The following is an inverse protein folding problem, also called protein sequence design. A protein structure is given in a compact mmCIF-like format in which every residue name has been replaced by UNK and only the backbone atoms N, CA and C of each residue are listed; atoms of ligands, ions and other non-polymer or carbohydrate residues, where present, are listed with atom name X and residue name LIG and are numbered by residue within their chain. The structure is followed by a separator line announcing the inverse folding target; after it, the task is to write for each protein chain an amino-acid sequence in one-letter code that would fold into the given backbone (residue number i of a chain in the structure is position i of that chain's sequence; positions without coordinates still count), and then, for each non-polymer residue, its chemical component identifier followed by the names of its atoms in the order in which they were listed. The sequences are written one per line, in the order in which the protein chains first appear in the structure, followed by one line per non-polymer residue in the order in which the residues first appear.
data_IF_571748838711
#
_entry.id   IF_571748838711
#
_cell.length_a   1.000
_cell.length_b   1.000
_cell.length_c   1.000
_cell.angle_alpha   90.00
_cell.angle_beta   90.00
_cell.angle_gamma   90.00
#
_symmetry.space_group_name_H-M   'P 1'
#
loop_
_entity.id
_entity.type
_entity.pdbx_description
1 polymer ?
#
# COMPACT_ATOMS: atom_id res chain seq x y z
N UNK A 1 11.19 6.84 12.42
CA UNK A 1 10.43 7.39 11.32
C UNK A 1 9.37 6.90 10.58
N UNK A 2 8.24 6.86 10.25
CA UNK A 2 7.29 6.41 9.67
C UNK A 2 7.36 5.09 8.53
N UNK A 3 8.48 5.52 7.47
CA UNK A 3 9.14 4.77 6.72
C UNK A 3 10.08 3.32 7.51
N UNK A 4 10.59 3.86 8.47
CA UNK A 4 11.44 2.61 9.33
C UNK A 4 10.62 2.02 10.00
N UNK A 5 9.85 2.27 10.42
CA UNK A 5 8.79 1.69 10.96
C UNK A 5 7.79 0.75 10.69
N UNK A 6 7.23 0.93 9.87
CA UNK A 6 6.98 0.29 8.43
C UNK A 6 7.52 -0.84 8.32
N UNK A 7 8.89 -0.67 7.90
CA UNK A 7 10.23 -1.36 7.38
C UNK A 7 9.89 -2.36 8.64
N UNK A 8 9.99 -2.05 10.14
CA UNK A 8 10.52 -2.83 10.57
C UNK A 8 9.28 -3.90 11.04
N UNK A 9 7.65 -3.29 11.21
CA UNK A 9 6.76 -3.81 11.37
C UNK A 9 6.80 -5.51 10.51
N UNK A 10 7.05 -5.18 9.21
CA UNK A 10 6.99 -6.07 8.06
C UNK A 10 7.97 -7.49 8.38
N UNK A 11 9.01 -6.63 8.62
CA UNK A 11 9.95 -7.52 9.23
C UNK A 11 9.90 -8.56 10.33
N UNK A 12 9.30 -8.04 11.33
CA UNK A 12 9.07 -8.50 12.48
C UNK A 12 7.78 -9.65 12.54
N UNK A 13 6.51 -9.24 11.73
CA UNK A 13 5.54 -9.47 11.59
C UNK A 13 5.81 -11.29 10.64
N UNK A 14 5.08 -12.54 11.71
CA UNK A 14 5.25 -13.83 11.40
C UNK A 14 4.40 -13.56 10.24
N UNK A 15 4.47 -12.90 9.12
CA UNK A 15 3.41 -13.58 8.00
C UNK A 15 3.55 -14.77 7.40
N UNK A 16 2.07 -15.33 7.54
CA UNK A 16 2.42 -16.86 6.69
C UNK A 16 2.69 -16.09 5.28
N UNK A 17 2.97 -16.14 4.55
CA UNK A 17 3.45 -16.13 3.40
C UNK A 17 2.14 -16.61 2.40
N UNK A 18 1.22 -16.00 2.02
CA UNK A 18 0.63 -16.56 1.16
C UNK A 18 1.41 -16.84 -0.24
N UNK A 19 1.14 -17.72 -0.74
CA UNK A 19 2.17 -18.09 -1.91
C UNK A 19 2.04 -17.28 -3.23
N UNK A 20 1.09 -15.94 -3.37
CA UNK A 20 0.82 -15.14 -4.08
C UNK A 20 0.92 -14.17 -3.85
N UNK A 21 1.44 -13.66 -2.53
CA UNK A 21 2.00 -12.08 -2.00
C UNK A 21 3.53 -12.01 -3.02
N UNK A 22 3.32 -10.32 -3.24
CA UNK A 22 4.40 -9.94 -4.31
C UNK A 22 5.95 -9.86 -2.70
N UNK A 23 7.02 -9.81 -3.08
CA UNK A 23 7.84 -9.81 -1.92
C UNK A 23 8.30 -8.68 -1.67
N UNK A 24 8.20 -8.38 -0.07
CA UNK A 24 8.37 -7.25 0.67
C UNK A 24 9.64 -6.22 0.04
N UNK A 25 9.88 -5.33 -0.52
CA UNK A 25 10.80 -3.81 -0.72
C UNK A 25 10.72 -3.29 0.28
N UNK A 26 11.65 -2.79 1.07
CA UNK A 26 11.84 -1.70 1.91
C UNK A 26 10.88 -0.16 1.51
N UNK A 27 10.23 0.26 1.94
CA UNK A 27 9.59 1.87 1.55
C UNK A 27 10.80 2.52 1.95
N UNK A 28 10.01 3.76 1.01
CA UNK A 28 11.27 4.57 1.52
C UNK A 28 10.15 6.35 2.01
N UNK A 29 11.04 7.63 2.36
CA UNK A 29 10.24 8.19 1.98
C UNK A 29 9.48 8.93 1.33
N UNK A 30 10.27 8.79 -0.38
CA UNK A 30 9.71 9.05 -1.29
C UNK A 30 7.89 8.27 -1.90
N UNK A 31 8.45 7.04 -1.59
CA UNK A 31 7.08 5.85 -1.77
C UNK A 31 6.26 6.54 -0.94
N UNK A 32 6.36 6.86 0.32
CA UNK A 32 5.18 6.93 1.28
C UNK A 32 4.71 8.16 1.16
N UNK A 33 5.49 9.13 1.00
CA UNK A 33 5.05 10.31 0.36
C UNK A 33 3.82 10.03 -0.93
N UNK A 34 4.15 9.80 -1.83
CA UNK A 34 3.55 9.21 -3.12
C UNK A 34 2.31 8.20 -2.34
N UNK A 35 2.38 7.00 -1.77
CA UNK A 35 1.41 6.47 -0.86
C UNK A 35 0.11 7.33 -0.15
N UNK A 36 0.72 8.26 1.06
CA UNK A 36 -0.26 9.14 1.10
C UNK A 36 -1.08 9.91 0.33
N UNK A 37 0.00 10.75 -0.80
CA UNK A 37 -1.14 11.80 -2.15
C UNK A 37 -1.71 10.69 -2.85
N UNK A 38 -2.24 9.24 -2.61
CA UNK A 38 -2.90 8.63 -3.18
C UNK A 38 -3.79 8.22 -2.51
N UNK A 39 -3.70 7.81 -1.66
CA UNK A 39 -4.45 8.04 -0.38
C UNK A 39 -5.54 9.01 -0.21
N UNK A 40 -5.42 9.93 -0.20
CA UNK A 40 -5.45 11.65 -0.53
C UNK A 40 -6.32 11.79 -1.65
N UNK A 41 -6.23 11.25 -2.88
CA UNK A 41 -6.77 11.24 -4.42
C UNK A 41 -8.23 10.23 -4.16
N UNK A 42 -8.08 8.97 -3.37
CA UNK A 42 -8.99 8.36 -3.43
C UNK A 42 -10.53 8.76 -2.92
N UNK A 43 -10.63 9.49 -2.29
CA UNK A 43 -11.99 10.32 -1.80
C UNK A 43 -12.69 11.29 -2.85
N UNK A 44 -11.44 11.62 -3.55
CA UNK A 44 -11.92 12.37 -4.81
C UNK A 44 -12.82 11.44 -6.09
N UNK A 45 -12.27 10.16 -6.15
CA UNK A 45 -12.18 9.42 -7.28
C UNK A 45 -13.25 8.31 -6.77
N UNK A 46 -13.74 8.51 -5.69
CA UNK A 46 -14.45 6.84 -4.93
C UNK A 46 -15.05 5.82 -5.59
N UNK A 47 -14.49 4.82 -5.48
CA UNK A 47 -14.62 3.59 -6.09
C UNK A 47 -15.52 2.60 -4.70
N UNK A 48 -15.91 1.68 -5.57
CA UNK A 48 -17.09 0.57 -4.47
C UNK A 48 -16.05 -0.05 -3.24
N UNK A 49 -15.05 -0.73 -4.45
CA UNK A 49 -14.04 -1.11 -3.63
C UNK A 49 -12.67 -0.85 -3.80
N UNK A 50 -11.49 -1.02 -2.95
CA UNK A 50 -10.03 -0.38 -2.91
C UNK A 50 -9.56 -0.95 -4.25
N UNK A 51 -9.83 -2.25 -4.70
CA UNK A 51 -9.56 -3.28 -5.62
C UNK A 51 -10.27 -1.86 -7.32
N UNK A 52 -11.29 -1.60 -7.12
CA UNK A 52 -11.64 -1.32 -8.35
C UNK A 52 -10.82 0.29 -8.63
N UNK A 53 -10.10 0.75 -7.93
CA UNK A 53 -9.29 1.65 -8.40
C UNK A 53 -7.89 1.15 -9.54
N UNK A 54 -7.52 -0.20 -9.35
CA UNK A 54 -6.88 -0.50 -10.49
C UNK A 54 -7.29 -1.49 -11.56
N UNK A 55 -8.75 -1.20 -11.47
CA UNK A 55 -9.25 -1.84 -12.80
C UNK A 55 -8.92 -1.35 -14.00
N UNK A 56 -9.12 -2.10 -14.96
CA UNK A 56 -9.10 -2.40 -16.24
C UNK A 56 -10.27 -2.33 -16.83
N UNK A 57 -11.31 -2.24 -16.57
CA UNK A 57 -12.69 -2.61 -17.03
C UNK A 57 -13.22 -1.10 -17.68
N UNK A 58 -12.99 -0.62 -19.14
CA UNK A 58 -13.16 0.55 -19.52
C UNK A 58 -13.93 1.47 -18.75
N UNK A 59 -15.36 1.09 -18.62
CA UNK A 59 -16.24 2.04 -17.72
C UNK A 59 -15.92 2.64 -16.40
N UNK A 60 -14.73 2.16 -15.81
CA UNK A 60 -14.74 2.43 -14.20
C UNK A 60 -13.16 2.55 -14.07
N UNK A 61 -12.32 2.49 -15.05
CA UNK A 61 -10.93 2.83 -15.43
C UNK A 61 -10.49 3.91 -14.94
N UNK A 62 -9.43 4.10 -13.78
CA UNK A 62 -8.49 5.61 -13.53
C UNK A 62 -7.40 5.35 -13.71
N UNK A 63 -6.72 5.81 -15.07
CA UNK A 63 -5.57 5.34 -15.04
C UNK A 63 -4.49 5.58 -14.06
N UNK A 64 -4.44 7.06 -13.19
CA UNK A 64 -3.93 7.42 -12.41
C UNK A 64 -3.23 6.50 -10.94
N UNK A 65 -4.57 5.99 -10.70
CA UNK A 65 -4.26 4.98 -9.86
C UNK A 65 -2.97 3.82 -10.51
N UNK A 66 -2.90 3.38 -11.52
CA UNK A 66 -2.19 2.61 -11.70
C UNK A 66 -0.71 2.94 -12.43
N UNK A 67 -0.73 4.52 -12.55
CA UNK A 67 0.90 5.52 -12.98
C UNK A 67 1.48 5.38 -11.47
N UNK A 68 1.02 5.95 -10.40
CA UNK A 68 1.16 5.72 -9.08
C UNK A 68 1.92 4.75 -8.19
N UNK A 69 1.03 3.68 -8.65
CA UNK A 69 0.99 2.04 -8.05
C UNK A 69 0.64 1.09 -8.88
N UNK A 70 1.23 0.06 -8.47
CA UNK A 70 0.64 -1.44 -8.36
C UNK A 70 -0.55 -1.49 -7.27
N UNK A 71 -1.03 -2.43 -7.96
CA UNK A 71 -2.38 -2.78 -6.73
C UNK A 71 -1.89 -3.53 -5.65
N UNK A 72 -0.70 -4.62 -5.91
CA UNK A 72 -0.21 -5.15 -4.94
C UNK A 72 0.77 -4.71 -4.28
N UNK A 73 1.62 -3.48 -4.98
CA UNK A 73 2.42 -2.68 -3.61
C UNK A 73 1.73 -1.77 -2.96
N UNK A 74 0.46 -1.28 -3.53
CA UNK A 74 -0.10 -0.82 -2.36
C UNK A 74 -0.79 -0.81 -2.02
N UNK A 75 -1.12 -2.32 -1.87
CA UNK A 75 -2.06 -2.95 -0.94
C UNK A 75 -1.00 -3.53 0.03
N UNK A 76 0.11 -3.79 -0.21
CA UNK A 76 1.31 -4.32 0.92
C UNK A 76 1.35 -3.60 2.21
N UNK A 77 1.68 -2.16 0.85
CA UNK A 77 1.99 -0.79 2.11
C UNK A 77 0.60 -0.52 3.20
N UNK A 78 -0.59 -0.46 2.41
CA UNK A 78 -1.70 -0.38 3.21
C UNK A 78 -1.75 -1.34 4.17
N UNK A 79 -1.10 -2.97 3.81
CA UNK A 79 -1.42 -3.47 5.31
C UNK A 79 -0.10 -3.27 6.39
N UNK A 80 0.58 -3.20 5.85
CA UNK A 80 2.01 -3.36 6.93
C UNK A 80 2.49 -1.61 7.39
N UNK A 81 1.40 -0.68 7.29
CA UNK A 81 1.55 0.86 7.67
C UNK A 81 1.67 0.65 8.84
N UNK A 82 2.33 1.27 9.80
CA UNK A 82 3.06 1.33 10.89
C UNK A 82 3.09 2.57 11.29
N UNK A 83 3.10 2.92 12.17
CA UNK A 83 3.29 4.50 13.30
C UNK A 83 3.92 4.56 14.34
N UNK A 84 4.32 3.36 14.90
CA UNK A 84 4.69 3.22 16.80
C UNK A 84 5.43 1.93 16.36
N UNK A 85 6.23 2.11 17.58
CA UNK A 85 7.01 0.75 17.55
C UNK A 85 6.04 -0.61 18.05
N UNK A 86 5.87 -1.71 18.06
CA UNK A 86 5.03 -2.81 18.66
C UNK A 86 6.09 -3.26 19.73
N UNK A 87 6.28 -2.25 21.00
CA UNK A 87 6.77 -2.99 22.07
C UNK A 87 6.66 -3.86 22.69
N UNK A 88 5.35 -4.71 22.83
CA UNK A 88 4.76 -5.92 22.90
C UNK A 88 5.50 -7.28 22.86
N UNK A 89 6.27 -7.50 23.26
CA UNK A 89 6.89 -9.44 23.45
C UNK A 89 5.86 -9.59 24.33
#
# INVERSE_FOLDING_TARGET
MIVDETNRFHRNSVHIAHSHAAPWINTTTNEMYIFLATVMLMPHLKKNRIRGYWSTYRLIATLIFAELFTRDRFTALLTNLHFRDNIWK
#
